data_IF_105812811402
#
_entry.id   IF_105812811402
#
_cell.length_a   1.000
_cell.length_b   1.000
_cell.length_c   1.000
_cell.angle_alpha   90.00
_cell.angle_beta   90.00
_cell.angle_gamma   90.00
#
_symmetry.space_group_name_H-M   'P 1'
#
loop_
_entity.id
_entity.type
_entity.pdbx_description
1 polymer ?
#
# COMPACT_ATOMS: atom_id res chain seq x y z
N UNK A 1 23.57 13.68 -11.74
CA UNK A 1 22.09 13.55 -11.01
C UNK A 1 21.18 13.05 -12.30
N UNK A 2 20.40 12.23 -11.92
CA UNK A 2 18.79 11.16 -12.56
C UNK A 2 18.81 11.00 -11.68
N UNK A 3 17.37 11.46 -11.21
CA UNK A 3 16.92 10.41 -9.99
C UNK A 3 15.87 9.79 -11.00
N UNK A 4 16.59 8.25 -10.94
CA UNK A 4 15.06 7.67 -11.75
C UNK A 4 14.30 6.84 -10.68
N UNK A 5 13.16 7.53 -10.38
CA UNK A 5 11.76 6.91 -10.15
C UNK A 5 12.23 5.39 -10.33
N UNK A 6 12.28 5.10 -10.02
CA UNK A 6 12.32 3.47 -10.40
C UNK A 6 11.13 2.92 -9.25
N UNK A 7 9.92 2.71 -9.88
CA UNK A 7 9.20 2.16 -9.21
C UNK A 7 10.13 0.65 -8.62
N UNK A 8 9.86 1.02 -7.14
CA UNK A 8 10.76 -0.11 -6.30
C UNK A 8 9.79 -1.16 -6.34
N UNK A 9 10.71 -2.31 -7.67
CA UNK A 9 9.76 -3.15 -7.17
C UNK A 9 10.44 -4.41 -5.73
N UNK A 10 9.07 -3.90 -5.31
CA UNK A 10 9.25 -4.66 -3.66
C UNK A 10 8.68 -6.22 -4.49
N UNK A 11 9.80 -7.43 -4.36
CA UNK A 11 9.72 -8.34 -4.35
C UNK A 11 8.95 -8.45 -2.95
N UNK A 12 7.21 -9.03 -3.04
CA UNK A 12 6.57 -9.23 -1.88
C UNK A 12 7.49 -10.73 -1.81
N UNK A 13 8.49 -11.02 -0.90
CA UNK A 13 9.07 -12.67 -0.23
C UNK A 13 7.75 -12.87 0.58
N UNK A 14 7.28 -14.37 -0.41
CA UNK A 14 6.09 -15.05 0.28
C UNK A 14 6.36 -15.74 1.80
N UNK A 15 7.30 -15.10 2.73
CA UNK A 15 7.44 -14.83 3.69
C UNK A 15 7.21 -13.68 4.21
N UNK A 16 5.32 -13.29 5.03
CA UNK A 16 5.39 -12.24 5.62
C UNK A 16 6.58 -11.39 6.57
N UNK A 17 6.76 -10.32 6.92
CA UNK A 17 7.86 -9.85 7.73
C UNK A 17 7.61 -10.58 9.11
N UNK A 18 6.59 -11.01 9.19
CA UNK A 18 6.23 -11.66 10.76
C UNK A 18 6.59 -12.97 10.54
N UNK A 19 7.53 -13.82 9.71
CA UNK A 19 8.40 -14.79 9.75
C UNK A 19 9.45 -14.41 9.92
N UNK A 20 10.02 -13.44 10.13
CA UNK A 20 11.32 -13.20 11.05
C UNK A 20 11.03 -12.72 12.31
N UNK A 21 10.52 -14.11 13.10
CA UNK A 21 10.32 -13.86 14.49
C UNK A 21 11.55 -13.40 15.44
N UNK A 22 12.42 -12.63 15.24
CA UNK A 22 13.33 -11.32 16.10
C UNK A 22 13.49 -10.04 15.90
N UNK A 23 13.00 -9.83 14.45
CA UNK A 23 12.71 -8.46 14.27
C UNK A 23 11.56 -7.68 14.43
N UNK A 24 11.24 -6.93 14.78
CA UNK A 24 9.89 -5.86 15.52
C UNK A 24 9.59 -4.69 14.18
N UNK A 25 8.18 -4.80 13.69
CA UNK A 25 8.31 -3.67 12.43
C UNK A 25 7.20 -2.08 13.66
N UNK A 26 8.43 -0.88 13.33
CA UNK A 26 7.88 -0.14 14.09
C UNK A 26 7.36 1.38 12.68
N UNK A 27 6.43 1.41 13.24
CA UNK A 27 5.84 2.83 11.96
C UNK A 27 6.07 4.26 12.80
N UNK A 28 6.53 4.63 11.78
CA UNK A 28 6.66 6.60 12.27
C UNK A 28 6.66 7.38 10.91
N UNK A 29 5.28 7.84 11.26
CA UNK A 29 4.31 8.64 10.71
C UNK A 29 3.93 9.80 11.44
N UNK A 30 3.89 11.20 10.52
CA UNK A 30 3.65 12.77 10.92
C UNK A 30 2.30 12.55 11.69
N UNK A 31 1.72 11.93 10.18
CA UNK A 31 0.03 12.04 10.48
C UNK A 31 -0.04 10.23 10.09
N UNK A 32 -0.85 9.99 11.18
CA UNK A 32 -1.69 8.57 11.18
C UNK A 32 -1.79 7.97 10.03
N UNK A 33 -1.88 6.54 9.40
CA UNK A 33 -2.17 6.17 8.26
C UNK A 33 -4.23 6.47 8.44
N UNK A 34 -4.36 6.41 7.13
CA UNK A 34 -5.88 5.91 7.23
C UNK A 34 -6.05 4.55 7.23
N UNK A 35 -5.47 3.66 6.85
CA UNK A 35 -5.43 1.89 6.84
C UNK A 35 -4.24 1.54 7.27
N UNK A 36 -4.62 0.49 7.81
CA UNK A 36 -3.33 -0.41 8.41
C UNK A 36 -2.62 -0.71 6.85
N UNK A 37 -1.21 -1.12 7.64
CA UNK A 37 -0.28 -1.84 6.79
C UNK A 37 -0.86 -2.91 6.24
N UNK A 38 -1.82 -4.14 6.73
CA UNK A 38 -2.39 -4.61 6.25
C UNK A 38 -3.93 -5.12 5.03
N UNK A 39 -4.67 -3.98 5.67
CA UNK A 39 -5.66 -3.72 4.73
C UNK A 39 -4.76 -2.72 3.27
N UNK A 40 -4.00 -2.31 3.14
CA UNK A 40 -3.41 -1.59 2.16
C UNK A 40 -2.42 -2.64 1.16
N UNK A 41 -2.37 -3.46 2.23
CA UNK A 41 -1.95 -5.06 1.77
C UNK A 41 -2.78 -5.60 0.30
N UNK A 42 -3.62 -6.15 1.27
CA UNK A 42 -4.82 -6.46 1.11
C UNK A 42 -5.57 -6.15 -0.33
N UNK A 43 -5.35 -4.60 -0.08
CA UNK A 43 -5.87 -3.97 -1.41
C UNK A 43 -5.14 -3.96 -2.30
N UNK A 44 -3.78 -4.05 -2.41
CA UNK A 44 -2.70 -3.87 -3.47
C UNK A 44 -2.63 -4.93 -4.03
N UNK A 45 -2.53 -6.26 -3.32
CA UNK A 45 -2.55 -7.89 -3.71
C UNK A 45 -4.05 -7.86 -4.62
N UNK A 46 -4.91 -7.18 -4.36
CA UNK A 46 -6.25 -7.30 -5.14
C UNK A 46 -6.11 -6.48 -6.37
N UNK A 47 -5.28 -5.06 -6.69
CA UNK A 47 -5.08 -5.14 -7.76
C UNK A 47 -3.57 -4.81 -8.71
N UNK A 48 -2.92 -5.48 -8.33
CA UNK A 48 -1.62 -5.69 -8.48
C UNK A 48 -1.23 -6.92 -8.96
N UNK A 49 -1.83 -7.72 -9.59
CA UNK A 49 -1.57 -9.09 -10.04
C UNK A 49 0.09 -9.00 -10.47
N UNK A 50 0.93 -10.30 -9.56
CA UNK A 50 2.07 -10.65 -10.28
C UNK A 50 2.39 -10.82 -12.13
N UNK A 51 3.25 -9.98 -12.51
CA UNK A 51 3.56 -10.40 -14.17
C UNK A 51 2.54 -9.51 -15.01
N UNK A 52 1.32 -8.76 -14.30
CA UNK A 52 0.43 -7.75 -15.25
C UNK A 52 1.88 -6.96 -16.57
N UNK A 53 0.67 -7.20 -17.66
CA UNK A 53 2.09 -6.63 -18.43
C UNK A 53 1.78 -4.79 -18.20
N UNK A 54 3.16 -3.65 -18.93
CA UNK A 54 2.73 -2.57 -18.70
C UNK A 54 1.69 -2.04 -19.39
N UNK A 55 1.21 -2.40 -19.90
CA UNK A 55 0.12 -2.17 -21.20
C UNK A 55 -1.51 -2.26 -20.39
N UNK A 56 -1.37 -3.19 -19.28
CA UNK A 56 -2.81 -3.24 -18.40
C UNK A 56 -3.04 -2.22 -17.22
N UNK A 57 -2.10 -1.26 -17.10
CA UNK A 57 -2.10 -0.15 -16.48
C UNK A 57 -2.69 0.16 -15.27
N UNK A 58 -2.50 -1.27 -14.38
CA UNK A 58 -2.80 -1.08 -13.28
C UNK A 58 -2.76 -0.22 -12.14
N UNK A 59 -1.56 1.06 -12.41
CA UNK A 59 -0.73 1.89 -11.42
C UNK A 59 -2.24 3.04 -11.11
N UNK A 60 -3.51 2.95 -12.17
CA UNK A 60 -4.26 4.08 -11.83
C UNK A 60 -4.94 3.52 -10.73
N UNK A 61 -4.93 2.31 -10.16
CA UNK A 61 -5.66 1.19 -8.78
C UNK A 61 -5.05 2.03 -7.85
N UNK A 62 -3.96 2.74 -8.00
CA UNK A 62 -2.90 3.36 -7.01
C UNK A 62 -2.72 4.77 -7.18
N UNK A 63 -3.22 5.45 -7.73
CA UNK A 63 -2.74 6.67 -7.98
C UNK A 63 -4.21 7.51 -8.61
N UNK A 64 -5.18 7.20 -8.92
CA UNK A 64 -5.98 7.97 -9.57
C UNK A 64 -7.61 7.33 -8.34
N UNK A 65 -7.73 8.25 -7.51
CA UNK A 65 -9.19 8.07 -6.87
C UNK A 65 -10.52 7.84 -7.29
N UNK A 66 -10.75 8.43 -8.67
CA UNK A 66 -11.53 8.57 -8.94
C UNK A 66 -11.78 7.26 -10.42
N UNK A 67 -10.99 6.77 -10.73
CA UNK A 67 -10.67 5.59 -11.39
C UNK A 67 -10.72 4.75 -10.21
N UNK A 68 -10.11 4.65 -9.27
CA UNK A 68 -10.31 3.56 -8.38
C UNK A 68 -12.23 3.25 -7.81
N UNK A 69 -12.80 4.69 -7.46
CA UNK A 69 -14.28 4.74 -7.28
C UNK A 69 -15.02 3.94 -8.03
N UNK A 70 -14.66 3.80 -9.31
CA UNK A 70 -15.29 3.53 -10.70
C UNK A 70 -15.37 2.16 -11.19
N UNK A 71 -13.92 1.52 -10.80
CA UNK A 71 -13.20 0.45 -11.43
C UNK A 71 -13.06 -0.83 -10.65
N UNK A 72 -13.18 -0.10 -9.21
CA UNK A 72 -12.30 -1.23 -8.55
C UNK A 72 -13.66 -2.08 -7.76
N UNK A 73 -13.45 -3.41 -7.72
CA UNK A 73 -14.50 -4.00 -6.68
C UNK A 73 -14.22 -4.18 -5.61
N UNK A 74 -15.27 -3.34 -4.99
CA UNK A 74 -15.42 -3.25 -3.24
C UNK A 74 -15.34 -4.66 -2.76
N UNK A 75 -15.99 -5.77 -3.32
CA UNK A 75 -16.14 -6.94 -2.73
C UNK A 75 -14.58 -8.25 -2.91
N UNK A 76 -13.74 -7.67 -3.28
CA UNK A 76 -12.85 -8.58 -3.19
C UNK A 76 -11.83 -8.92 -2.35
N UNK A 77 -12.34 -7.87 -1.27
CA UNK A 77 -11.45 -7.84 0.15
C UNK A 77 -12.53 -7.94 1.22
N UNK A 78 -12.52 -8.53 2.17
CA UNK A 78 -13.42 -8.19 3.75
C UNK A 78 -13.97 -7.13 3.59
N UNK A 79 -12.73 -6.25 3.69
CA UNK A 79 -11.81 -5.14 4.35
C UNK A 79 -12.86 -3.76 3.88
N UNK A 80 -13.15 -4.26 1.83
CA UNK A 80 -13.86 -2.87 1.25
C UNK A 80 -14.76 -3.45 1.18
N UNK A 81 -15.31 -4.34 1.04
CA UNK A 81 -17.02 -4.78 0.71
C UNK A 81 -17.71 -4.16 1.62
N UNK A 82 -17.52 -3.89 3.09
CA UNK A 82 -18.01 -2.52 3.61
C UNK A 82 -18.62 -1.15 3.36
N UNK A 83 -18.16 -1.15 2.18
CA UNK A 83 -18.16 0.27 1.30
C UNK A 83 -19.20 0.28 0.24
N UNK A 84 -20.66 0.30 0.81
CA UNK A 84 -21.56 0.15 0.20
C UNK A 84 -21.64 1.36 -0.78
N UNK A 85 -22.04 2.55 -0.26
CA UNK A 85 -22.50 3.53 -0.77
C UNK A 85 -21.19 4.37 -1.79
N UNK A 86 -21.78 5.39 -2.44
CA UNK A 86 -21.18 6.06 -3.60
C UNK A 86 -19.99 6.72 -2.56
N UNK A 87 -20.24 7.49 -1.61
CA UNK A 87 -19.86 8.52 -1.02
C UNK A 87 -18.88 7.67 -0.31
N UNK A 88 -18.84 7.05 0.26
CA UNK A 88 -17.82 5.76 0.71
C UNK A 88 -16.72 5.01 0.06
N UNK A 89 -17.15 5.00 -1.18
CA UNK A 89 -16.27 4.35 -2.12
C UNK A 89 -15.43 5.86 -2.60
N UNK A 90 -15.87 7.21 -2.53
CA UNK A 90 -15.08 7.71 -3.28
C UNK A 90 -14.34 8.62 -2.02
N UNK A 91 -14.74 8.19 -0.58
CA UNK A 91 -14.04 8.41 0.54
C UNK A 91 -12.68 7.51 0.83
N UNK A 92 -12.94 6.20 0.45
CA UNK A 92 -12.08 5.10 0.44
C UNK A 92 -11.04 5.59 -0.49
N UNK A 93 -11.66 5.58 -1.88
CA UNK A 93 -10.52 6.13 -2.77
C UNK A 93 -9.80 6.89 -2.59
N UNK A 94 -10.15 8.18 -2.28
CA UNK A 94 -9.14 9.26 -1.60
C UNK A 94 -8.10 9.38 -0.42
N UNK A 95 -8.86 8.21 0.35
CA UNK A 95 -7.57 8.15 1.34
C UNK A 95 -6.88 7.03 1.13
N UNK A 96 -7.22 5.90 0.40
CA UNK A 96 -6.16 4.93 0.34
C UNK A 96 -5.01 5.40 -0.78
N UNK A 97 -5.51 6.31 -1.71
CA UNK A 97 -4.13 7.20 -2.65
C UNK A 97 -3.33 7.65 -1.94
N UNK A 98 -4.00 8.59 -0.83
CA UNK A 98 -3.41 9.35 0.50
C UNK A 98 -2.39 8.66 0.89
N UNK A 99 -2.51 7.35 1.70
CA UNK A 99 -1.64 6.39 2.42
C UNK A 99 -0.82 6.04 1.31
N UNK A 100 -0.36 5.73 0.03
CA UNK A 100 0.11 4.96 -1.14
C UNK A 100 0.95 5.69 -1.72
N UNK A 101 0.64 6.86 -1.79
CA UNK A 101 1.65 8.03 -1.54
C UNK A 101 2.81 8.82 -0.99
N UNK A 102 2.30 8.41 -0.09
CA UNK A 102 3.13 8.75 0.98
C UNK A 102 4.70 8.39 1.18
N UNK A 103 5.64 9.30 1.26
CA UNK A 103 7.10 8.77 0.64
C UNK A 103 7.71 8.06 2.34
N UNK A 104 7.38 6.78 1.51
CA UNK A 104 8.02 5.73 2.50
C UNK A 104 9.80 5.55 2.77
N UNK A 105 10.54 5.34 3.38
CA UNK A 105 11.95 5.02 4.09
C UNK A 105 11.60 4.00 4.93
N UNK A 106 12.21 2.35 4.35
CA UNK A 106 12.86 1.86 5.22
C UNK A 106 13.74 2.11 5.94
N UNK A 107 14.03 1.49 6.98
CA UNK A 107 15.20 1.49 8.05
C UNK A 107 15.17 0.13 8.23
N UNK A 108 16.58 -0.52 8.63
CA UNK A 108 17.11 -1.85 9.50
C UNK A 108 17.77 -1.09 10.42
N UNK A 109 17.72 -1.33 11.79
CA UNK A 109 18.29 -1.24 12.95
C UNK A 109 18.76 -2.50 13.33
N UNK A 110 20.13 -3.44 13.50
CA UNK A 110 20.75 -4.60 13.10
C UNK A 110 21.03 -4.73 14.36
N UNK A 111 21.25 -3.53 15.38
CA UNK A 111 21.05 -4.13 16.76
C UNK A 111 20.10 -4.17 17.85
N UNK A 112 18.96 -3.73 17.44
CA UNK A 112 17.71 -3.39 17.97
C UNK A 112 17.04 -4.99 17.26
N UNK A 113 17.22 -5.23 15.77
CA UNK A 113 16.39 -5.93 15.59
C UNK A 113 15.25 -5.40 15.34
N UNK A 114 15.29 -4.30 14.30
CA UNK A 114 13.96 -2.92 14.09
C UNK A 114 13.63 -3.09 12.22
N UNK A 115 12.64 -2.97 11.93
CA UNK A 115 11.94 -2.70 10.16
C UNK A 115 11.74 -1.28 11.02
N UNK A 116 12.03 -0.51 10.74
CA UNK A 116 11.34 0.92 11.07
C UNK A 116 10.44 1.72 9.54
N UNK A 117 9.50 1.40 9.41
CA UNK A 117 8.67 2.47 8.51
C UNK A 117 8.64 3.65 8.87
N UNK A 118 9.17 4.31 8.34
CA UNK A 118 9.40 5.97 8.59
C UNK A 118 8.49 6.76 7.23
N UNK A 119 7.21 7.07 7.51
CA UNK A 119 6.54 8.19 6.34
C UNK A 119 7.13 9.35 6.32
N UNK A 120 7.68 10.02 5.35
CA UNK A 120 8.29 11.18 4.88
C UNK A 120 7.39 12.08 4.60
N UNK A 121 6.27 12.44 5.39
CA UNK A 121 5.32 13.48 5.04
C UNK A 121 5.77 14.83 5.64
#
# INVERSE_FOLDING_TARGET
MKLYQALTQITLDDHLIDAYTEYTVTVQAKSPLNYTPEELYSYIDSVLAPGSFHEENNLRFVSDPSFISSNYDFNANPFTAQFTAFEDKVAFSQKVVDDLNRHLSVNIDGDKHEFQLIFVD
#
